data_IF_473535749773
#
_entry.id   IF_473535749773
#
_cell.length_a   1.000
_cell.length_b   1.000
_cell.length_c   1.000
_cell.angle_alpha   90.00
_cell.angle_beta   90.00
_cell.angle_gamma   90.00
#
_symmetry.space_group_name_H-M   'P 1'
#
loop_
_entity.id
_entity.type
_entity.pdbx_description
1 polymer ?
#
# COMPACT_ATOMS: atom_id res chain seq x y z
N UNK A 1 25.83 -3.00 17.58
CA UNK A 1 24.69 -1.54 17.23
C UNK A 1 23.76 -2.36 16.24
N UNK A 2 22.80 -1.54 17.07
CA UNK A 2 21.37 -1.90 16.36
C UNK A 2 20.79 -1.07 15.79
N UNK A 3 21.08 -1.33 13.88
CA UNK A 3 20.64 -0.04 13.24
C UNK A 3 18.60 -0.02 14.32
N UNK A 4 18.36 1.19 14.37
CA UNK A 4 17.31 1.72 14.73
C UNK A 4 16.40 2.40 13.08
N UNK A 5 15.25 1.28 12.54
CA UNK A 5 14.62 1.48 11.98
C UNK A 5 14.00 2.93 12.00
N UNK A 6 14.42 3.85 11.09
CA UNK A 6 13.83 5.05 10.87
C UNK A 6 12.36 5.09 10.88
N UNK A 7 11.37 5.54 11.31
CA UNK A 7 10.06 5.10 10.81
C UNK A 7 9.59 6.16 9.67
N UNK A 8 10.62 6.30 9.29
CA UNK A 8 10.39 7.38 8.53
C UNK A 8 9.05 7.00 6.71
N UNK A 9 9.23 6.16 6.12
CA UNK A 9 9.02 5.43 5.22
C UNK A 9 7.67 4.13 5.31
N UNK A 10 7.05 4.01 6.26
CA UNK A 10 6.67 2.46 6.42
C UNK A 10 5.23 2.22 5.22
N UNK A 11 4.61 3.40 4.84
CA UNK A 11 3.34 3.45 3.89
C UNK A 11 3.93 3.47 2.81
N UNK A 12 4.68 4.36 2.40
CA UNK A 12 5.37 4.00 0.82
C UNK A 12 5.91 3.15 0.55
N UNK A 13 6.63 1.72 1.11
CA UNK A 13 7.16 0.82 1.56
C UNK A 13 6.64 -0.19 1.03
N UNK A 14 5.34 -0.22 1.92
CA UNK A 14 4.17 -1.31 1.59
C UNK A 14 3.17 -0.79 0.40
N UNK A 15 3.25 0.26 0.27
CA UNK A 15 2.76 0.19 -0.85
C UNK A 15 3.31 -0.30 -2.69
N UNK A 16 4.59 0.13 -2.27
CA UNK A 16 5.80 -0.72 -3.65
C UNK A 16 5.37 -2.57 -3.17
N UNK A 17 5.29 -2.84 -1.97
CA UNK A 17 5.72 -4.22 -1.56
C UNK A 17 4.43 -4.46 -2.15
N UNK A 18 2.67 -3.96 -2.05
CA UNK A 18 1.42 -4.71 -2.47
C UNK A 18 1.70 -4.72 -4.16
N UNK A 19 1.89 -3.39 -4.57
CA UNK A 19 2.28 -3.50 -6.19
C UNK A 19 3.17 -4.40 -6.72
N UNK A 20 4.28 -4.94 -5.99
CA UNK A 20 5.23 -6.17 -6.36
C UNK A 20 4.32 -7.24 -6.14
N UNK A 21 3.67 -7.49 -5.28
CA UNK A 21 2.82 -8.95 -5.02
C UNK A 21 1.51 -8.83 -6.32
N UNK A 22 1.04 -7.89 -6.76
CA UNK A 22 -0.18 -7.65 -7.28
C UNK A 22 0.29 -8.37 -9.14
N UNK A 23 1.67 -7.34 -8.96
CA UNK A 23 2.25 -7.53 -10.01
C UNK A 23 3.51 -8.71 -10.69
N UNK A 24 3.19 -9.74 -9.74
CA UNK A 24 3.72 -10.92 -9.82
C UNK A 24 3.10 -11.97 -10.26
N UNK A 25 3.92 -12.72 -11.61
CA UNK A 25 3.33 -13.85 -12.38
C UNK A 25 2.46 -14.81 -11.65
N UNK A 26 2.88 -15.02 -10.35
CA UNK A 26 2.19 -15.89 -9.69
C UNK A 26 1.70 -14.83 -8.49
N UNK A 27 0.46 -14.45 -8.67
CA UNK A 27 -0.07 -13.29 -7.15
C UNK A 27 0.28 -13.88 -5.69
N UNK A 28 1.04 -14.11 -4.71
CA UNK A 28 0.83 -14.67 -3.70
C UNK A 28 -0.86 -14.80 -3.18
N UNK A 29 -0.74 -16.19 -2.16
CA UNK A 29 -1.72 -16.53 -1.86
C UNK A 29 -2.38 -15.48 -0.38
N UNK A 30 -1.21 -14.81 -0.05
CA UNK A 30 -1.15 -13.83 0.99
C UNK A 30 -1.18 -12.08 1.19
N UNK A 31 -1.82 -11.72 -0.63
CA UNK A 31 -2.65 -10.49 -0.83
C UNK A 31 -3.22 -10.19 0.10
N UNK A 32 -4.13 -10.52 0.59
CA UNK A 32 -4.99 -10.22 1.82
C UNK A 32 -3.78 -9.28 3.46
N UNK A 33 -2.81 -10.26 3.78
CA UNK A 33 -2.09 -9.73 4.49
C UNK A 33 -0.89 -8.70 4.43
N UNK A 34 -1.25 -8.58 2.81
CA UNK A 34 -0.18 -7.32 2.27
C UNK A 34 -1.21 -5.87 2.07
N UNK A 35 -2.49 -6.36 2.00
CA UNK A 35 -3.73 -5.10 2.10
C UNK A 35 -3.77 -4.98 3.73
N UNK A 36 -3.76 -6.08 4.41
CA UNK A 36 -3.73 -5.58 6.40
C UNK A 36 -2.86 -4.99 6.72
N UNK A 37 -1.29 -5.13 6.40
CA UNK A 37 -0.12 -4.56 6.81
C UNK A 37 -0.31 -3.00 5.86
N UNK A 38 -1.00 -2.63 4.86
CA UNK A 38 -1.28 -1.51 4.03
C UNK A 38 -2.19 -0.43 4.95
N UNK A 39 -3.14 -1.13 5.48
CA UNK A 39 -4.21 -0.61 6.51
C UNK A 39 -4.03 0.03 7.92
N UNK A 40 -2.69 -0.82 8.44
CA UNK A 40 -1.97 -0.47 9.39
C UNK A 40 -1.27 0.61 9.49
N UNK A 41 -0.47 0.37 8.02
CA UNK A 41 0.63 1.65 7.94
C UNK A 41 -0.03 2.79 7.70
N UNK A 42 -1.21 2.87 7.13
CA UNK A 42 -2.09 4.07 7.17
C UNK A 42 -2.58 4.58 8.49
N UNK A 43 -3.09 3.49 9.16
CA UNK A 43 -3.19 4.23 10.39
C UNK A 43 -1.92 4.66 11.64
N UNK A 44 -1.32 4.05 11.17
CA UNK A 44 0.22 4.27 11.91
C UNK A 44 0.85 5.78 11.01
N UNK A 45 0.75 6.52 9.77
CA UNK A 45 1.00 7.26 9.38
C UNK A 45 0.04 8.79 9.50
N UNK A 46 0.19 9.34 10.81
CA UNK A 46 -0.90 10.71 11.20
C UNK A 46 -1.20 11.90 9.56
N UNK A 47 -0.66 11.49 8.89
CA UNK A 47 -0.37 12.32 7.66
C UNK A 47 -0.68 12.25 6.22
N UNK A 48 -1.50 11.24 5.79
CA UNK A 48 -1.49 11.16 4.69
C UNK A 48 -2.34 11.41 3.87
N UNK A 49 -2.17 12.01 2.63
CA UNK A 49 -2.90 13.07 2.27
C UNK A 49 -4.34 12.38 1.53
N UNK A 50 -5.20 13.43 1.65
CA UNK A 50 -6.66 12.66 1.76
C UNK A 50 -7.31 12.31 0.13
N UNK A 51 -6.47 12.77 -0.83
CA UNK A 51 -6.59 11.93 -1.92
C UNK A 51 -5.92 10.71 -2.04
N UNK A 52 -4.78 10.72 -1.63
CA UNK A 52 -4.05 9.34 -1.15
C UNK A 52 -4.00 8.17 -0.50
N UNK A 53 -5.23 8.57 0.72
CA UNK A 53 -5.89 8.04 1.41
C UNK A 53 -7.39 7.46 0.92
N UNK A 54 -8.28 8.31 0.10
CA UNK A 54 -9.04 7.48 -0.68
C UNK A 54 -8.72 6.38 -1.81
N UNK A 55 -7.66 6.70 -2.54
CA UNK A 55 -7.11 5.48 -3.51
C UNK A 55 -6.41 4.48 -2.52
N UNK A 56 -6.31 5.16 -1.61
CA UNK A 56 -5.34 3.09 -0.46
C UNK A 56 -6.71 2.65 -0.11
N UNK A 57 -7.59 3.13 0.79
CA UNK A 57 -8.73 2.64 0.83
C UNK A 57 -9.44 1.81 0.02
N UNK A 58 -9.39 2.22 -1.21
CA UNK A 58 -10.26 1.85 -2.46
C UNK A 58 -9.33 0.48 -2.64
N UNK A 59 -7.96 0.45 -3.32
CA UNK A 59 -6.99 -0.71 -3.33
C UNK A 59 -7.22 -1.67 -2.36
N UNK A 60 -7.19 -1.58 -0.84
CA UNK A 60 -7.49 -2.51 0.32
C UNK A 60 -8.99 -3.22 -0.14
N UNK A 61 -10.09 -2.85 -0.35
CA UNK A 61 -11.18 -3.21 -0.63
C UNK A 61 -11.21 -3.93 -1.87
N UNK A 62 -10.38 -3.40 -2.97
CA UNK A 62 -10.24 -4.56 -4.11
C UNK A 62 -9.28 -5.63 -4.40
N UNK A 63 -8.19 -5.61 -3.48
CA UNK A 63 -7.35 -6.48 -2.75
C UNK A 63 -8.07 -7.94 -2.23
N UNK A 64 -9.03 -7.10 -1.30
CA UNK A 64 -9.80 -7.90 -0.36
C UNK A 64 -11.34 -9.25 -1.42
N UNK A 65 -11.65 -7.65 -2.51
CA UNK A 65 -12.70 -8.26 -3.62
C UNK A 65 -12.24 -9.35 -4.69
N UNK A 66 -10.83 -9.53 -4.58
CA UNK A 66 -10.08 -10.42 -5.39
C UNK A 66 -9.80 -9.07 -7.00
N UNK A 67 -9.52 -8.22 -7.41
CA UNK A 67 -9.94 -7.28 -8.66
C UNK A 67 -7.98 -6.66 -8.48
N UNK A 68 -7.15 -7.12 -8.73
CA UNK A 68 -6.37 -6.71 -8.62
C UNK A 68 -5.59 -6.03 -9.73
N UNK A 69 -6.36 -6.12 -10.85
CA UNK A 69 -5.91 -5.01 -11.58
C UNK A 69 -6.44 -3.75 -11.64
N UNK A 70 -7.78 -3.62 -10.64
CA UNK A 70 -7.98 -2.26 -10.35
C UNK A 70 -7.28 -1.54 -9.03
N UNK A 71 -7.18 -2.75 -8.14
CA UNK A 71 -6.26 -2.26 -7.03
C UNK A 71 -4.96 -2.03 -7.54
N UNK A 72 -4.32 -2.44 -8.65
CA UNK A 72 -2.82 -1.56 -9.31
C UNK A 72 -2.88 -0.41 -9.80
N UNK A 73 -4.51 -0.20 -10.25
CA UNK A 73 -4.73 1.35 -10.74
C UNK A 73 -4.81 2.31 -9.44
N UNK A 74 -5.22 1.97 -8.09
CA UNK A 74 -5.62 2.15 -7.20
C UNK A 74 -4.10 3.04 -6.55
N UNK A 75 -3.24 2.03 -5.86
CA UNK A 75 -2.48 1.84 -5.70
C UNK A 75 -1.34 3.07 -6.49
N UNK A 76 -1.27 2.83 -7.95
CA UNK A 76 -0.58 3.68 -8.25
C UNK A 76 -1.10 4.90 -8.62
N UNK A 77 -2.50 5.42 -8.26
CA UNK A 77 -2.82 6.88 -7.96
C UNK A 77 -2.97 7.55 -6.51
N UNK A 78 -2.60 6.63 -5.84
CA UNK A 78 -2.35 6.76 -4.26
C UNK A 78 -0.58 7.01 -4.26
N UNK A 79 0.08 6.54 -4.76
CA UNK A 79 2.20 6.54 -4.87
C UNK A 79 1.90 8.05 -6.00
N UNK A 80 1.13 8.72 -6.68
CA UNK A 80 1.31 9.53 -7.54
C UNK A 80 0.81 10.82 -6.61
N UNK A 81 -0.06 10.61 -5.87
CA UNK A 81 -0.52 12.02 -4.68
C UNK A 81 0.31 11.47 -3.17
N UNK A 82 1.07 10.72 -2.86
CA UNK A 82 2.02 11.46 -1.68
C UNK A 82 3.46 11.86 -1.57
N UNK A 83 3.47 12.93 -1.21
CA UNK A 83 4.81 13.74 -1.38
C UNK A 83 5.89 12.85 -1.89
N UNK A 84 6.48 13.23 -2.89
CA UNK A 84 8.11 12.60 -3.26
C UNK A 84 9.36 13.10 -1.89
N UNK A 85 9.54 11.79 -1.24
CA UNK A 85 10.49 12.89 -0.14
C UNK A 85 11.70 12.75 -0.25
#
# INVERSE_FOLDING_TARGET
MTEAATPQRILPSEIESLLAALMAPEPPAELRAGADRLEAAITAEGDVPAAALDDLSSAIELVRGDEPCAAVSALLAARSALPHC
#
